data_IF_553329359683
#
_entry.id   IF_553329359683
#
_cell.length_a   1.000
_cell.length_b   1.000
_cell.length_c   1.000
_cell.angle_alpha   90.00
_cell.angle_beta   90.00
_cell.angle_gamma   90.00
#
_symmetry.space_group_name_H-M   'P 1'
#
loop_
_entity.id
_entity.type
_entity.pdbx_description
1 polymer ?
#
# COMPACT_ATOMS: atom_id res chain seq x y z
N UNK A 1 -0.76 2.90 -17.78
CA UNK A 1 -0.35 4.01 -17.47
C UNK A 1 -0.53 4.24 -16.59
N UNK A 2 -0.08 3.53 -15.15
CA UNK A 2 -0.73 3.25 -13.94
C UNK A 2 0.22 4.10 -13.11
N UNK A 3 0.46 5.52 -13.51
CA UNK A 3 0.71 6.33 -12.50
C UNK A 3 -0.44 6.95 -11.90
N UNK A 4 -0.50 7.23 -10.54
CA UNK A 4 -1.79 7.20 -10.06
C UNK A 4 -1.28 9.32 -9.73
N UNK A 5 -0.29 9.88 -10.01
CA UNK A 5 0.33 10.81 -9.74
C UNK A 5 1.12 10.84 -8.21
N UNK A 6 0.93 11.84 -7.43
CA UNK A 6 1.53 12.27 -6.40
C UNK A 6 0.62 12.77 -5.58
N UNK A 7 0.36 12.03 -4.17
CA UNK A 7 -0.47 12.46 -3.25
C UNK A 7 -0.05 12.43 -1.85
N UNK A 8 -0.13 14.48 -1.52
CA UNK A 8 0.58 14.52 0.00
C UNK A 8 -0.64 14.20 0.68
N UNK A 9 -0.29 13.32 1.44
CA UNK A 9 -1.33 13.20 2.62
C UNK A 9 -0.81 13.74 4.17
N UNK A 10 -1.78 14.20 5.07
CA UNK A 10 -1.18 14.64 6.06
C UNK A 10 -1.98 13.52 7.12
N UNK A 11 -0.92 13.80 8.37
CA UNK A 11 -1.36 12.38 9.59
C UNK A 11 -3.11 12.52 9.68
N UNK A 12 -3.24 11.09 9.52
CA UNK A 12 -4.85 10.65 10.06
C UNK A 12 -5.34 11.19 8.52
N UNK A 13 -5.13 11.36 7.05
CA UNK A 13 -5.57 11.46 6.09
C UNK A 13 -5.26 9.87 5.53
N UNK A 14 -6.37 9.55 4.68
CA UNK A 14 -6.41 8.41 3.70
C UNK A 14 -6.08 8.63 2.04
N UNK A 15 -5.64 7.88 1.54
CA UNK A 15 -6.11 7.92 0.33
C UNK A 15 -6.24 6.55 -0.46
N UNK A 16 -7.81 6.33 -1.13
CA UNK A 16 -8.20 4.94 -1.38
C UNK A 16 -7.98 5.51 -3.40
N UNK A 17 -7.35 4.02 -3.69
CA UNK A 17 -7.97 3.76 -5.46
C UNK A 17 -8.15 2.41 -5.71
N UNK A 18 -9.18 2.06 -6.59
CA UNK A 18 -9.48 1.08 -7.04
C UNK A 18 -9.20 0.99 -8.41
N UNK A 19 -8.71 -0.22 -8.95
CA UNK A 19 -8.61 -0.71 -10.49
C UNK A 19 -8.94 -2.13 -10.49
N UNK A 20 -8.65 -2.75 -11.90
CA UNK A 20 -9.06 -4.12 -12.10
C UNK A 20 -7.74 -4.75 -12.73
N UNK A 21 -7.59 -5.77 -11.52
CA UNK A 21 -6.66 -6.92 -11.97
C UNK A 21 -6.94 -7.60 -13.02
N UNK A 22 -6.02 -7.71 -14.11
CA UNK A 22 -6.15 -8.54 -15.32
C UNK A 22 -4.75 -9.80 -14.89
N UNK A 23 -4.80 -10.59 -14.99
CA UNK A 23 -3.82 -11.51 -14.10
C UNK A 23 -3.27 -11.80 -15.69
N UNK A 24 -3.23 -11.70 -16.74
CA UNK A 24 -2.42 -11.60 -17.63
C UNK A 24 -1.26 -10.68 -17.71
N UNK A 25 -1.86 -9.49 -17.08
CA UNK A 25 -0.96 -8.00 -17.54
C UNK A 25 -0.10 -7.78 -15.76
N UNK A 26 1.44 -7.37 -15.65
CA UNK A 26 1.65 -6.74 -14.40
C UNK A 26 1.66 -5.58 -14.20
N UNK A 27 0.45 -5.81 -12.77
CA UNK A 27 -0.04 -4.24 -12.88
C UNK A 27 1.45 -4.58 -11.07
N UNK A 28 1.60 -2.70 -11.06
CA UNK A 28 2.23 -2.46 -9.90
C UNK A 28 2.18 -0.99 -9.44
N UNK A 29 2.10 -0.80 -8.05
CA UNK A 29 1.51 0.26 -7.97
C UNK A 29 3.07 0.32 -6.76
N UNK A 30 3.67 1.49 -6.68
CA UNK A 30 4.96 2.00 -5.79
C UNK A 30 4.01 3.00 -4.99
N UNK A 31 3.97 3.36 -3.56
CA UNK A 31 4.10 4.11 -2.99
C UNK A 31 4.96 4.81 -2.06
N UNK A 32 5.60 6.20 -2.40
CA UNK A 32 6.88 6.64 -1.52
C UNK A 32 6.18 7.22 -0.25
N UNK A 33 6.83 6.93 1.02
CA UNK A 33 5.91 6.97 2.28
C UNK A 33 6.66 7.70 3.29
N UNK A 34 7.04 8.67 4.04
CA UNK A 34 7.66 9.40 4.90
C UNK A 34 7.00 9.25 6.27
N UNK A 35 8.11 9.68 7.22
CA UNK A 35 7.65 9.84 8.36
C UNK A 35 8.94 10.73 8.95
N UNK A 36 9.17 12.38 9.43
CA UNK A 36 9.86 12.81 10.00
C UNK A 36 11.32 13.00 8.80
N UNK A 37 12.36 12.21 9.31
CA UNK A 37 13.54 12.21 8.24
C UNK A 37 13.42 11.10 7.20
N UNK A 38 12.40 9.79 7.56
CA UNK A 38 12.89 8.64 7.44
C UNK A 38 11.84 8.51 6.16
N UNK A 39 11.87 7.98 4.89
CA UNK A 39 11.38 8.12 3.63
C UNK A 39 11.85 6.56 2.61
N UNK A 40 10.88 5.99 2.59
CA UNK A 40 10.92 4.51 1.63
C UNK A 40 9.77 4.37 1.49
N UNK A 41 10.05 4.20 -0.32
CA UNK A 41 9.27 3.12 -1.21
C UNK A 41 8.29 1.56 -0.90
N UNK A 42 7.15 1.82 -1.02
CA UNK A 42 6.51 0.47 -1.16
C UNK A 42 5.62 0.37 -1.77
N UNK A 43 6.57 -1.09 -2.57
CA UNK A 43 5.16 -1.73 -3.41
C UNK A 43 3.95 -2.29 -2.35
N UNK A 44 2.69 -0.87 -2.96
CA UNK A 44 1.61 -1.47 -2.00
C UNK A 44 0.65 -2.37 -3.09
N UNK A 45 0.97 -2.77 -3.68
CA UNK A 45 0.60 -3.76 -5.06
C UNK A 45 1.52 -4.54 -5.56
N UNK A 46 1.56 -5.55 -6.13
CA UNK A 46 2.14 -6.21 -7.19
C UNK A 46 0.93 -7.65 -7.34
N UNK A 47 1.08 -7.64 -9.15
CA UNK A 47 -0.10 -8.89 -9.38
C UNK A 47 0.45 -10.37 -8.75
N UNK A 48 1.98 -10.52 -8.72
CA UNK A 48 2.81 -11.74 -8.13
C UNK A 48 2.56 -12.19 -6.53
N UNK A 49 2.10 -10.87 -5.71
CA UNK A 49 2.09 -10.98 -4.35
C UNK A 49 0.78 -10.57 -3.90
N UNK A 50 0.41 -9.19 -4.15
CA UNK A 50 -0.79 -8.61 -3.13
C UNK A 50 -2.21 -9.62 -4.11
N UNK A 51 -2.21 -10.11 -5.22
CA UNK A 51 -3.47 -10.63 -5.63
C UNK A 51 -3.71 -11.80 -4.71
N UNK A 52 -2.73 -12.04 -3.86
CA UNK A 52 -3.09 -13.80 -3.49
C UNK A 52 -3.24 -12.95 -1.91
N UNK A 53 -2.34 -12.22 -1.41
CA UNK A 53 -2.91 -11.96 0.29
C UNK A 53 -3.97 -10.51 0.45
N UNK A 54 -4.40 -10.01 -0.67
CA UNK A 54 -5.76 -9.22 -0.65
C UNK A 54 -7.06 -9.87 -1.23
N UNK A 55 -7.15 -11.18 -1.77
CA UNK A 55 -7.78 -11.99 -2.49
C UNK A 55 -9.16 -11.92 -1.41
N UNK A 56 -9.03 -12.33 -0.62
CA UNK A 56 -10.05 -12.81 0.31
C UNK A 56 -11.12 -11.46 0.69
N UNK A 57 -10.51 -10.15 1.13
CA UNK A 57 -11.25 -9.03 1.46
C UNK A 57 -11.44 -8.16 -0.18
N UNK A 58 -10.92 -8.59 -1.38
CA UNK A 58 -10.17 -7.71 -2.31
C UNK A 58 -9.49 -6.46 -2.06
N UNK A 59 -9.25 -5.96 -0.75
CA UNK A 59 -9.04 -4.61 -0.40
C UNK A 59 -7.35 -4.66 0.12
N UNK A 60 -6.58 -3.70 0.29
CA UNK A 60 -4.86 -3.79 0.59
C UNK A 60 -4.68 -2.82 0.99
N UNK A 61 -4.45 -2.65 2.58
CA UNK A 61 -4.43 -1.25 3.41
C UNK A 61 -3.28 -1.58 3.69
N UNK A 62 -2.23 -0.03 3.60
CA UNK A 62 -0.99 0.49 4.05
C UNK A 62 -1.32 1.31 5.14
N UNK A 63 -0.74 1.30 6.30
CA UNK A 63 -0.95 2.02 7.20
C UNK A 63 0.88 2.98 7.66
N UNK A 64 1.27 4.13 7.58
CA UNK A 64 2.23 4.56 7.95
C UNK A 64 2.20 5.30 9.40
N UNK A 65 2.81 4.83 10.26
CA UNK A 65 3.06 5.04 11.76
C UNK A 65 4.34 5.45 12.18
N UNK A 66 4.61 6.13 13.01
CA UNK A 66 5.79 7.09 14.01
C UNK A 66 6.89 5.93 14.04
N UNK A 67 6.54 4.38 13.91
CA UNK A 67 7.58 2.71 14.05
C UNK A 67 7.93 2.60 13.03
N UNK A 68 6.94 2.48 11.97
CA UNK A 68 6.72 2.23 10.24
C UNK A 68 5.74 1.90 9.72
N UNK A 69 6.03 0.81 9.30
CA UNK A 69 4.81 0.48 8.13
C UNK A 69 4.10 -0.61 8.36
N UNK A 70 2.68 -0.52 8.13
CA UNK A 70 1.83 -1.67 8.52
C UNK A 70 0.67 -2.36 7.37
N UNK A 71 0.48 -3.45 7.06
CA UNK A 71 0.15 -3.71 6.00
C UNK A 71 -1.10 -4.79 6.76
N UNK A 72 -2.65 -4.44 6.15
CA UNK A 72 -3.60 -5.30 6.34
C UNK A 72 -4.35 -5.22 5.26
N UNK A 73 -5.16 -6.98 5.12
CA UNK A 73 -6.34 -6.80 4.06
C UNK A 73 -7.45 -6.50 4.74
N UNK A 74 -8.05 -6.14 6.20
CA UNK A 74 -9.42 -6.04 6.47
C UNK A 74 -9.28 -5.00 7.20
N UNK A 75 -8.32 -4.04 7.23
CA UNK A 75 -8.54 -2.71 8.20
C UNK A 75 -8.37 -3.30 9.83
N UNK A 76 -8.51 -4.29 10.08
CA UNK A 76 -8.25 -4.66 11.60
C UNK A 76 -7.46 -4.66 12.50
N UNK A 77 -6.39 -6.28 11.40
CA UNK A 77 -5.19 -6.95 11.73
C UNK A 77 -4.41 -6.63 10.98
N UNK A 78 -3.29 -5.71 11.86
CA UNK A 78 -2.21 -5.25 11.37
C UNK A 78 -0.68 -5.82 11.51
N UNK A 79 0.07 -5.87 10.48
CA UNK A 79 1.40 -6.48 10.64
C UNK A 79 2.13 -5.65 10.23
N UNK A 80 3.53 -5.41 11.15
CA UNK A 80 4.17 -4.76 10.40
C UNK A 80 5.44 -5.20 9.36
N UNK A 81 5.57 -4.43 8.61
CA UNK A 81 5.91 -4.89 7.82
C UNK A 81 7.53 -4.57 7.22
N UNK A 82 8.00 -3.31 7.54
CA UNK A 82 8.92 -2.47 7.56
C UNK A 82 9.00 -1.38 9.18
N UNK A 83 9.88 -1.73 9.90
CA UNK A 83 10.68 -0.49 10.64
C UNK A 83 11.39 0.87 9.89
N UNK A 84 11.13 1.77 10.19
CA UNK A 84 11.98 3.39 9.56
C UNK A 84 13.26 2.85 9.40
#
# INVERSE_FOLDING_TARGET
DDDLGAHLLWMKEEFRFEFTVDFWKKTHFGCDMGFGTNERTVDVFQTGIEIHTCRSTGNCFWSMREDGIYFSNNDQSWVKKYDW
#
